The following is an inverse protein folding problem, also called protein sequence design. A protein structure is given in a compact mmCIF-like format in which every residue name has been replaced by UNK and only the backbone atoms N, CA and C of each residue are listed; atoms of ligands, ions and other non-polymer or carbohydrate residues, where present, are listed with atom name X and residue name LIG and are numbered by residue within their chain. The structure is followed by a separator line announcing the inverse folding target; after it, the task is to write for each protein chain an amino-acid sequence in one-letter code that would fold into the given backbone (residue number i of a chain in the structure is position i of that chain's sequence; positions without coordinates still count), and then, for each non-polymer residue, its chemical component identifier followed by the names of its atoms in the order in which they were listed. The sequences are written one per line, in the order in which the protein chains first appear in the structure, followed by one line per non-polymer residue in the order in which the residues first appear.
data_IF_486471565062
#
_entry.id   IF_486471565062
#
_cell.length_a   1.000
_cell.length_b   1.000
_cell.length_c   1.000
_cell.angle_alpha   90.00
_cell.angle_beta   90.00
_cell.angle_gamma   90.00
#
_symmetry.space_group_name_H-M   'P 1'
#
loop_
_entity.id
_entity.type
_entity.pdbx_description
1 polymer ?
#
# COMPACT_ATOMS: atom_id res chain seq x y z
N UNK A 1 -37.85 3.86 -5.88
CA UNK A 1 -36.65 3.57 -5.23
C UNK A 1 -36.11 2.56 -4.85
N UNK A 2 -35.09 1.97 -4.90
CA UNK A 2 -34.85 0.07 -4.78
C UNK A 2 -34.45 0.33 -3.02
N UNK A 3 -35.29 0.18 -2.42
CA UNK A 3 -34.44 -0.16 -1.06
C UNK A 3 -33.42 -1.11 -0.72
N UNK A 4 -32.17 -0.63 0.01
CA UNK A 4 -31.18 -1.46 0.01
C UNK A 4 -31.45 -2.25 0.96
N UNK A 5 -31.51 -3.67 0.89
CA UNK A 5 -31.71 -4.61 2.16
C UNK A 5 -30.46 -4.42 2.77
N UNK A 6 -30.46 -4.33 4.27
CA UNK A 6 -29.77 -3.94 5.12
C UNK A 6 -28.86 -5.17 5.20
N UNK A 7 -28.79 -6.40 5.22
CA UNK A 7 -27.52 -7.14 4.64
C UNK A 7 -26.36 -6.63 2.99
N UNK A 8 -27.39 -6.10 2.69
CA UNK A 8 -26.21 -5.46 1.29
C UNK A 8 -25.44 -4.31 2.01
N UNK A 9 -26.08 -3.24 2.49
CA UNK A 9 -25.34 -2.44 2.92
C UNK A 9 -24.59 -2.74 4.20
N UNK A 10 -24.83 -3.77 5.08
CA UNK A 10 -23.93 -3.90 5.42
C UNK A 10 -23.02 -4.57 4.91
N UNK A 11 -22.67 -5.23 3.93
CA UNK A 11 -21.56 -5.97 3.26
C UNK A 11 -20.48 -4.76 3.00
N UNK A 12 -21.43 -3.94 2.23
CA UNK A 12 -20.98 -3.24 1.02
C UNK A 12 -20.00 -2.07 2.60
N UNK A 13 -20.72 -1.72 3.43
CA UNK A 13 -19.80 -1.01 4.80
C UNK A 13 -18.86 -1.57 5.00
N UNK A 14 -18.87 -2.94 5.46
CA UNK A 14 -17.63 -3.67 6.05
C UNK A 14 -16.68 -4.00 5.08
N UNK A 15 -16.82 -4.12 2.91
CA UNK A 15 -15.77 -4.32 2.68
C UNK A 15 -14.82 -2.70 2.31
N UNK A 16 -15.55 -1.43 2.56
CA UNK A 16 -15.30 -0.37 2.63
C UNK A 16 -14.42 -0.14 3.61
N UNK A 17 -14.81 0.18 4.82
CA UNK A 17 -13.97 -0.29 6.02
C UNK A 17 -13.03 -1.37 5.95
N UNK A 18 -12.75 -2.31 5.71
CA UNK A 18 -11.61 -3.26 5.21
C UNK A 18 -10.77 -2.73 4.11
N UNK A 19 -10.92 -1.74 3.45
CA UNK A 19 -10.20 -1.12 2.33
C UNK A 19 -9.67 -0.08 2.80
N UNK A 20 -9.63 -0.04 3.93
CA UNK A 20 -9.42 1.35 4.94
C UNK A 20 -10.44 2.74 4.14
N UNK A 21 -11.35 2.69 4.02
CA UNK A 21 -12.19 4.01 3.88
C UNK A 21 -12.62 4.51 5.10
N UNK A 22 -12.53 5.92 5.54
CA UNK A 22 -12.81 6.24 6.04
C UNK A 22 -14.97 6.57 6.14
N UNK A 23 -15.84 6.86 7.10
CA UNK A 23 -16.73 6.82 7.73
C UNK A 23 -17.60 7.87 6.63
N UNK A 24 -17.06 8.87 6.11
CA UNK A 24 -17.58 10.13 4.83
C UNK A 24 -17.66 9.36 4.20
N UNK A 25 -16.74 8.30 3.50
CA UNK A 25 -16.59 7.89 1.99
C UNK A 25 -17.73 6.61 1.94
N UNK A 26 -17.86 5.93 3.21
CA UNK A 26 -18.93 4.98 3.53
C UNK A 26 -20.02 5.26 3.34
N UNK A 27 -20.75 6.36 3.79
CA UNK A 27 -21.71 6.99 3.80
C UNK A 27 -21.90 7.91 2.19
N UNK A 28 -21.24 8.32 1.80
CA UNK A 28 -21.30 8.59 0.22
C UNK A 28 -21.67 7.40 -0.34
N UNK A 29 -20.76 6.74 -0.64
CA UNK A 29 -20.76 5.28 -1.40
C UNK A 29 -22.13 4.58 -1.76
N UNK A 30 -23.03 4.90 0.38
CA UNK A 30 -24.26 3.92 0.34
C UNK A 30 -25.70 4.75 -0.20
N UNK A 31 -25.25 6.45 -0.04
CA UNK A 31 -26.18 7.12 -0.86
C UNK A 31 -26.13 7.19 -2.53
N UNK A 32 -24.89 6.76 -2.31
CA UNK A 32 -24.76 6.75 -4.39
C UNK A 32 -25.31 5.24 -4.97
N UNK A 33 -25.46 4.19 -3.76
CA UNK A 33 -25.71 2.64 -4.05
C UNK A 33 -27.70 2.90 -3.87
N UNK A 34 -27.92 3.80 -3.19
CA UNK A 34 -29.90 3.89 -2.61
C UNK A 34 -29.82 4.84 -4.87
N UNK A 35 -29.12 5.98 -5.19
CA UNK A 35 -29.09 6.77 -6.46
C UNK A 35 -28.76 5.74 -7.59
N UNK A 36 -28.50 4.68 -7.43
CA UNK A 36 -27.97 3.71 -8.07
C UNK A 36 -26.70 4.44 -9.13
N UNK A 37 -25.98 5.44 -8.57
CA UNK A 37 -24.83 6.51 -9.47
C UNK A 37 -23.46 5.31 -9.31
N UNK A 38 -23.68 4.40 -10.19
CA UNK A 38 -22.25 3.85 -10.81
C UNK A 38 -21.18 4.30 -10.75
N UNK A 39 -21.26 5.42 -11.71
CA UNK A 39 -19.90 5.99 -11.86
C UNK A 39 -19.17 6.93 -10.90
N UNK A 40 -20.21 7.05 -10.37
CA UNK A 40 -19.43 8.26 -8.81
C UNK A 40 -18.97 6.78 -8.23
N UNK A 41 -19.91 5.96 -7.63
CA UNK A 41 -18.75 4.96 -7.12
C UNK A 41 -17.81 4.06 -7.57
N UNK A 42 -17.55 4.05 -8.80
CA UNK A 42 -16.24 3.78 -9.32
C UNK A 42 -14.97 4.68 -9.28
N UNK A 43 -15.18 5.65 -9.06
CA UNK A 43 -14.61 6.79 -8.80
C UNK A 43 -14.23 7.21 -7.86
N UNK A 44 -15.03 6.78 -6.73
CA UNK A 44 -14.37 6.76 -5.19
C UNK A 44 -13.78 5.63 -4.66
N UNK A 45 -13.94 4.38 -5.53
CA UNK A 45 -13.11 3.30 -5.42
C UNK A 45 -12.27 3.57 -6.32
N UNK A 46 -11.77 4.09 -7.25
CA UNK A 46 -10.83 4.40 -7.73
C UNK A 46 -9.58 5.57 -7.11
N UNK A 47 -10.16 5.95 -6.22
CA UNK A 47 -9.46 7.01 -5.69
C UNK A 47 -9.05 6.34 -4.20
N UNK A 48 -9.29 5.85 -3.67
CA UNK A 48 -9.08 5.29 -2.87
C UNK A 48 -8.16 3.59 -2.99
N UNK A 49 -8.26 3.40 -4.05
CA UNK A 49 -7.10 2.76 -4.67
C UNK A 49 -5.61 3.14 -5.13
N UNK A 50 -5.78 4.58 -5.31
CA UNK A 50 -4.64 5.21 -5.63
C UNK A 50 -4.31 5.90 -4.79
N UNK A 51 -5.08 6.12 -3.56
CA UNK A 51 -4.20 6.35 -2.08
C UNK A 51 -3.43 5.39 -1.54
N UNK A 52 -4.10 4.21 -1.83
CA UNK A 52 -3.35 2.79 -1.19
C UNK A 52 -1.98 2.14 -2.13
N UNK A 53 -2.32 2.68 -3.44
CA UNK A 53 -0.89 2.41 -4.15
C UNK A 53 -0.07 3.46 -3.59
N UNK A 54 -0.28 4.58 -3.66
CA UNK A 54 1.18 5.64 -3.09
C UNK A 54 1.48 5.67 -1.84
N UNK A 55 0.68 5.23 -1.09
CA UNK A 55 1.09 4.67 0.28
C UNK A 55 2.36 3.37 0.24
N UNK A 56 1.51 2.58 -0.73
CA UNK A 56 2.68 1.04 -0.42
C UNK A 56 3.75 2.02 -1.39
N UNK A 57 4.19 2.55 -2.26
CA UNK A 57 5.12 2.96 -3.17
C UNK A 57 5.99 3.40 -1.86
N UNK A 58 5.69 4.71 -1.46
CA UNK A 58 6.15 5.32 0.07
C UNK A 58 6.91 3.79 1.05
N UNK A 59 6.10 3.24 0.73
CA UNK A 59 6.66 1.82 2.21
C UNK A 59 7.99 0.94 1.28
N UNK A 60 7.50 1.28 -0.14
CA UNK A 60 8.56 0.08 -0.84
C UNK A 60 10.11 1.28 -0.89
N UNK A 61 10.25 2.54 -1.53
CA UNK A 61 10.62 3.25 -1.29
C UNK A 61 12.02 3.30 -0.47
N UNK A 62 11.11 3.03 1.39
CA UNK A 62 11.86 3.08 2.43
C UNK A 62 12.75 1.81 2.39
N UNK A 63 12.26 0.49 2.12
CA UNK A 63 12.89 -0.33 1.86
C UNK A 63 13.72 -0.70 0.99
N UNK A 64 13.78 -0.04 0.23
CA UNK A 64 14.45 0.32 -1.01
C UNK A 64 16.00 0.81 -0.47
N UNK A 65 15.65 1.86 0.12
CA UNK A 65 16.62 2.62 1.16
C UNK A 65 17.56 1.89 1.61
N UNK A 66 16.95 0.99 2.53
CA UNK A 66 17.72 0.28 3.31
C UNK A 66 18.13 -0.94 2.88
N UNK A 67 17.63 -1.23 1.72
CA UNK A 67 18.27 -2.62 0.82
C UNK A 67 19.75 -1.91 0.55
N UNK A 68 19.73 -0.87 -0.26
CA UNK A 68 20.66 -0.72 -0.99
C UNK A 68 21.80 -0.06 0.41
N UNK A 69 21.19 0.56 1.57
CA UNK A 69 22.39 0.52 2.32
C UNK A 69 23.31 -0.73 3.34
N UNK A 70 22.53 -1.73 3.35
CA UNK A 70 22.98 -3.14 3.98
C UNK A 70 23.82 -3.71 2.56
N UNK A 71 23.30 -3.95 1.17
CA UNK A 71 24.15 -4.19 -0.03
C UNK A 71 25.49 -3.12 0.20
N UNK A 72 25.71 -1.73 -0.01
CA UNK A 72 26.76 -1.08 0.81
C UNK A 72 28.11 -1.50 1.62
N UNK A 73 27.02 -2.03 3.02
CA UNK A 73 27.94 -2.55 3.98
C UNK A 73 28.95 -3.82 3.65
N UNK A 74 28.08 -4.73 3.03
CA UNK A 74 28.48 -6.04 2.33
C UNK A 74 29.15 -5.88 1.64
N UNK A 75 29.25 -5.13 0.57
CA UNK A 75 30.46 -4.93 -0.28
C UNK A 75 31.80 -4.41 0.58
N UNK A 76 31.27 -3.63 1.43
CA UNK A 76 32.82 -2.48 1.96
C UNK A 76 33.32 -3.89 3.18
N UNK A 77 32.60 -4.85 3.97
CA UNK A 77 32.72 -6.17 4.23
C UNK A 77 33.71 -6.94 3.22
N UNK A 78 33.16 -7.16 2.13
CA UNK A 78 33.58 -8.35 1.54
C UNK A 78 35.08 -7.68 0.86
N UNK A 79 35.01 -6.31 0.51
CA UNK A 79 36.40 -5.74 0.15
C UNK A 79 37.05 -5.59 1.25
N UNK A 80 37.12 -5.28 2.47
CA UNK A 80 37.78 -5.70 3.91
C UNK A 80 38.27 -7.23 3.53
N UNK A 81 37.93 -8.03 3.64
CA UNK A 81 38.09 -9.41 3.77
C UNK A 81 39.30 -9.53 2.89
N UNK A 82 38.90 -9.31 1.07
CA UNK A 82 40.27 -9.42 0.47
C UNK A 82 41.21 -8.68 0.58
N UNK A 83 41.26 -7.61 0.88
CA UNK A 83 42.34 -6.74 1.70
C UNK A 83 43.41 -7.33 2.40
N UNK A 84 42.57 -7.93 3.64
CA UNK A 84 43.13 -8.68 4.79
C UNK A 84 43.96 -9.97 4.54
N UNK A 85 43.20 -10.81 3.28
CA UNK A 85 43.60 -12.30 2.89
C UNK A 85 44.97 -11.53 1.77
N UNK A 86 45.15 -10.65 1.12
CA UNK A 86 46.33 -10.02 0.19
C UNK A 86 47.68 -9.77 1.61
N UNK A 87 47.26 -9.26 2.47
CA UNK A 87 48.36 -8.46 3.38
C UNK A 87 48.96 -10.00 4.12
N UNK A 88 47.92 -10.96 4.75
CA UNK A 88 48.99 -12.37 5.15
C UNK A 88 49.11 -13.11 3.70
N UNK A 89 48.96 -12.99 2.52
CA UNK A 89 50.05 -13.83 2.03
C UNK A 89 51.29 -13.04 1.31
N UNK A 90 51.41 -11.78 2.05
CA UNK A 90 53.09 -11.49 2.07
C UNK A 90 53.73 -11.46 3.17
N UNK A 91 53.43 -11.66 4.32
CA UNK A 91 53.99 -11.91 5.75
C UNK A 91 54.31 -13.69 5.52
#
# INVERSE_FOLDING_TARGET
MKEISEEHAFRIRRNLKDAGCGLPVVTQYLDLEQRQCRREQYRLLSCQKSMLLQKLHRIQYKIDCLDHLVYTMQQEDEEQRRRESCKKQRL
#
